data_IF_815504567069
#
_entry.id   IF_815504567069
#
_cell.length_a   1.000
_cell.length_b   1.000
_cell.length_c   1.000
_cell.angle_alpha   90.00
_cell.angle_beta   90.00
_cell.angle_gamma   90.00
#
_symmetry.space_group_name_H-M   'P 1'
#
loop_
_entity.id
_entity.type
_entity.pdbx_description
1 polymer ?
#
# COMPACT_ATOMS: atom_id res chain seq x y z
N UNK A 1 25.48 -15.79 10.73
CA UNK A 1 24.95 -16.73 10.14
C UNK A 1 23.57 -16.22 10.57
N UNK A 2 22.43 -15.06 10.27
CA UNK A 2 21.48 -15.10 8.76
C UNK A 2 20.87 -15.70 9.53
N UNK A 3 19.73 -15.17 10.16
CA UNK A 3 18.23 -14.78 8.75
C UNK A 3 18.33 -13.26 8.90
N UNK A 4 18.90 -12.73 7.77
CA UNK A 4 17.52 -11.37 7.55
C UNK A 4 16.16 -11.73 7.29
N UNK A 5 15.45 -11.47 8.26
CA UNK A 5 14.24 -11.37 8.58
C UNK A 5 13.82 -10.66 6.41
N UNK A 6 13.55 -11.00 5.42
CA UNK A 6 12.79 -10.54 4.33
C UNK A 6 11.59 -10.11 4.77
N UNK A 7 11.71 -8.61 5.11
CA UNK A 7 10.48 -7.72 5.73
C UNK A 7 10.00 -7.47 4.60
N UNK A 8 9.54 -8.36 2.65
CA UNK A 8 9.23 -7.99 2.44
C UNK A 8 8.60 -9.39 1.25
N UNK A 9 8.62 -10.28 2.44
CA UNK A 9 7.87 -11.69 1.95
C UNK A 9 7.28 -12.30 2.99
N UNK A 10 6.20 -11.66 3.70
CA UNK A 10 5.08 -12.04 4.02
C UNK A 10 4.01 -11.86 3.58
N UNK A 11 3.62 -12.87 3.06
CA UNK A 11 2.30 -12.87 1.86
C UNK A 11 1.13 -12.72 2.45
N UNK A 12 0.86 -12.51 3.96
CA UNK A 12 -0.18 -11.60 4.47
C UNK A 12 -0.42 -10.80 4.37
N UNK A 13 1.12 -9.97 4.71
CA UNK A 13 0.95 -8.22 4.23
C UNK A 13 0.88 -8.25 2.72
N UNK A 14 1.32 -8.97 1.75
CA UNK A 14 1.21 -8.33 0.74
C UNK A 14 -0.18 -8.12 0.00
N UNK A 15 -0.67 -9.36 0.27
CA UNK A 15 -2.35 -9.75 0.35
C UNK A 15 -3.07 -8.72 1.25
N UNK A 16 -2.83 -8.12 2.51
CA UNK A 16 -3.43 -6.78 2.93
C UNK A 16 -3.29 -5.73 2.50
N UNK A 17 -1.85 -5.58 1.59
CA UNK A 17 -1.78 -3.88 0.64
C UNK A 17 -2.75 -3.88 -0.93
N UNK A 18 -2.91 -5.84 -1.54
CA UNK A 18 -3.66 -5.73 -2.36
C UNK A 18 -5.09 -5.10 -2.77
N UNK A 19 -6.23 -5.33 -1.58
CA UNK A 19 -6.73 -5.13 -0.76
C UNK A 19 -7.20 -3.42 -0.34
N UNK A 20 -5.87 -2.81 0.72
CA UNK A 20 -6.14 -1.87 0.58
C UNK A 20 -6.24 -0.51 -0.56
N UNK A 21 -5.14 -1.52 -1.58
CA UNK A 21 -4.80 -0.68 -3.44
C UNK A 21 -6.48 -0.86 -3.86
N UNK A 22 -7.32 -1.67 -4.18
CA UNK A 22 -8.52 -2.78 -4.21
C UNK A 22 -9.27 -1.00 -4.07
N UNK A 23 -9.53 -1.24 -2.54
CA UNK A 23 -10.39 0.08 -2.27
C UNK A 23 -10.03 1.53 -2.58
N UNK A 24 -8.71 1.79 -2.71
CA UNK A 24 -8.57 3.40 -2.98
C UNK A 24 -8.69 3.13 -4.51
N UNK A 25 -8.37 2.12 -5.23
CA UNK A 25 -9.17 2.93 -6.79
C UNK A 25 -10.35 2.13 -7.20
N UNK A 26 -11.47 2.39 -6.35
CA UNK A 26 -12.83 2.11 -6.04
C UNK A 26 -13.08 0.88 -6.75
N UNK A 27 -12.07 -0.25 -6.93
CA UNK A 27 -12.41 -1.08 -7.64
C UNK A 27 -12.76 -2.33 -6.33
N UNK A 28 -13.10 -2.11 -5.24
CA UNK A 28 -13.87 -2.64 -4.40
C UNK A 28 -15.20 -3.07 -4.64
N UNK A 29 -15.67 -3.91 -5.35
CA UNK A 29 -17.51 -4.69 -5.68
C UNK A 29 -17.74 -5.25 -4.54
N UNK A 30 -19.02 -5.75 -4.77
CA UNK A 30 -19.64 -6.69 -3.87
C UNK A 30 -18.95 -8.30 -3.73
N UNK A 31 -18.66 -8.65 -4.79
CA UNK A 31 -17.39 -9.93 -4.94
C UNK A 31 -16.44 -9.71 -4.46
N UNK A 32 -15.60 -8.88 -4.62
CA UNK A 32 -14.55 -8.22 -4.12
C UNK A 32 -14.46 -8.32 -2.38
N UNK A 33 -15.57 -7.19 -2.12
CA UNK A 33 -15.64 -7.40 -0.12
C UNK A 33 -16.64 -8.60 0.06
N UNK A 34 -16.63 -9.63 -0.23
CA UNK A 34 -17.09 -10.95 0.40
C UNK A 34 -16.01 -11.62 0.34
N UNK A 35 -15.16 -11.41 -0.96
CA UNK A 35 -13.64 -12.36 -0.79
C UNK A 35 -12.73 -11.96 0.61
N UNK A 36 -12.98 -10.33 0.52
CA UNK A 36 -12.24 -9.68 1.65
C UNK A 36 -13.02 -10.29 2.79
N UNK A 37 -14.18 -10.32 3.38
CA UNK A 37 -14.49 -11.01 4.83
C UNK A 37 -14.14 -12.14 4.81
N UNK A 38 -14.20 -13.50 3.67
CA UNK A 38 -13.64 -14.73 3.83
C UNK A 38 -12.47 -14.74 4.08
N UNK A 39 -11.04 -13.69 3.29
CA UNK A 39 -9.84 -13.69 3.61
C UNK A 39 -9.58 -13.38 5.40
N UNK A 40 -10.08 -12.58 5.49
CA UNK A 40 -10.49 -11.61 7.22
C UNK A 40 -10.73 -13.22 8.32
N UNK A 41 -11.89 -13.92 7.69
CA UNK A 41 -12.21 -14.71 8.70
C UNK A 41 -11.06 -15.77 8.47
N UNK A 42 -10.62 -15.94 7.70
CA UNK A 42 -9.64 -16.92 7.50
C UNK A 42 -8.35 -17.06 9.20
N UNK A 43 -7.98 -16.08 9.30
CA UNK A 43 -6.95 -16.24 10.23
C UNK A 43 -7.11 -14.97 11.31
N UNK A 44 -7.01 -15.02 12.25
CA UNK A 44 -6.58 -13.48 13.40
C UNK A 44 -5.33 -12.42 12.63
N UNK A 45 -4.43 -13.55 12.36
CA UNK A 45 -3.07 -12.67 11.45
C UNK A 45 -3.64 -11.54 10.07
N UNK A 46 -4.77 -12.20 9.36
CA UNK A 46 -4.61 -11.34 8.11
C UNK A 46 -5.56 -10.18 8.97
N UNK A 47 -6.82 -10.68 9.53
CA UNK A 47 -7.42 -9.07 10.16
C UNK A 47 -6.15 -8.00 10.68
N UNK A 48 -4.93 -8.73 11.23
CA UNK A 48 -4.31 -7.62 12.17
C UNK A 48 -3.49 -6.74 10.87
N UNK A 49 -2.81 -7.48 9.98
CA UNK A 49 -1.84 -6.81 9.07
C UNK A 49 -2.84 -6.20 7.94
N UNK A 50 -4.42 -6.68 8.14
CA UNK A 50 -4.83 -5.45 7.18
C UNK A 50 -5.16 -4.48 7.79
N UNK A 51 -5.27 -4.08 9.37
CA UNK A 51 -5.53 -3.09 10.11
C UNK A 51 -4.02 -2.14 9.91
N UNK A 52 -3.23 -2.98 9.92
CA UNK A 52 -1.82 -2.62 9.91
C UNK A 52 -1.36 -1.94 8.18
N UNK A 53 -2.24 -2.51 7.81
CA UNK A 53 -1.92 -1.70 5.91
C UNK A 53 -2.95 -0.40 5.92
N UNK A 54 -3.91 -0.50 6.55
CA UNK A 54 -5.04 0.35 6.73
C UNK A 54 -4.10 2.14 7.28
N UNK A 55 -3.74 1.82 8.36
CA UNK A 55 -3.10 2.73 9.51
C UNK A 55 -1.83 3.23 8.41
N UNK A 56 -1.29 2.40 7.52
CA UNK A 56 -0.13 3.01 6.95
C UNK A 56 -0.69 3.75 6.01
N UNK A 57 -1.35 3.17 5.14
CA UNK A 57 -2.39 3.48 3.81
C UNK A 57 -2.99 5.31 4.39
N UNK A 58 -3.61 5.64 5.57
CA UNK A 58 -4.43 6.33 6.45
C UNK A 58 -3.32 7.83 6.73
N UNK A 59 -1.41 6.92 6.70
CA UNK A 59 -0.82 7.65 7.02
C UNK A 59 0.17 8.54 5.89
N UNK A 60 -0.19 7.42 4.74
CA UNK A 60 0.48 7.90 3.08
C UNK A 60 -0.27 8.73 2.78
N UNK A 61 -1.53 8.75 2.79
CA UNK A 61 -2.89 9.56 2.74
C UNK A 61 -2.46 11.25 2.73
N UNK A 62 -2.23 11.14 4.14
CA UNK A 62 -1.74 12.53 4.82
C UNK A 62 -0.24 13.03 4.72
N UNK A 63 0.74 12.27 3.72
CA UNK A 63 1.75 12.69 3.29
C UNK A 63 1.56 13.82 2.64
N UNK A 64 2.43 15.02 3.00
CA UNK A 64 2.47 16.43 2.31
C UNK A 64 2.92 16.75 1.17
N UNK A 65 3.20 16.61 0.11
CA UNK A 65 3.59 16.72 -1.14
C UNK A 65 4.94 17.16 -0.55
N UNK A 66 5.78 17.77 0.03
CA UNK A 66 7.24 18.25 0.68
C UNK A 66 8.03 16.60 1.30
N UNK A 67 7.26 15.88 2.01
CA UNK A 67 7.69 14.44 2.24
C UNK A 67 7.62 13.97 0.95
N UNK A 68 6.91 13.67 0.14
CA UNK A 68 6.83 12.91 -0.82
C UNK A 68 8.35 12.80 -1.65
N UNK A 69 8.37 14.46 -1.93
CA UNK A 69 9.39 14.85 -2.55
C UNK A 69 10.82 14.85 -1.67
N UNK A 70 10.66 14.51 -0.57
CA UNK A 70 11.82 14.07 0.27
C UNK A 70 12.38 12.91 -0.03
N UNK A 71 11.36 11.95 -0.39
CA UNK A 71 11.73 10.19 -0.09
C UNK A 71 11.62 10.13 -1.80
N UNK A 72 11.31 11.02 -2.98
CA UNK A 72 12.05 10.71 -3.92
C UNK A 72 11.82 12.00 -4.32
N UNK A 73 13.15 12.33 -4.48
CA UNK A 73 13.45 13.74 -4.90
C UNK A 73 14.10 13.71 -6.70
N UNK A 74 13.58 12.30 -7.26
CA UNK A 74 13.87 12.23 -8.43
C UNK A 74 12.79 12.41 -9.87
N UNK A 75 11.87 12.41 -9.43
CA UNK A 75 10.63 12.65 -9.77
C UNK A 75 10.30 14.31 -10.23
N UNK A 76 10.83 15.03 -9.03
CA UNK A 76 10.41 15.91 -9.11
C UNK A 76 10.82 17.18 -10.14
N UNK A 77 12.60 16.52 -10.62
CA UNK A 77 13.25 17.21 -11.34
C UNK A 77 12.61 17.31 -12.77
N UNK A 78 11.99 15.69 -13.55
CA UNK A 78 11.98 15.35 -14.58
C UNK A 78 10.48 15.90 -15.44
N UNK A 79 10.22 16.99 -14.96
CA UNK A 79 8.51 17.77 -15.20
C UNK A 79 9.17 19.36 -15.78
N UNK A 80 10.03 19.41 -16.06
CA UNK A 80 10.03 20.86 -16.59
C UNK A 80 11.14 21.11 -17.73
N UNK A 81 11.67 19.82 -18.38
CA UNK A 81 12.94 20.35 -19.60
C UNK A 81 12.02 19.50 -21.28
N UNK A 82 10.83 20.14 -21.26
CA UNK A 82 9.60 20.50 -22.40
C UNK A 82 10.09 21.53 -23.01
N UNK A 83 11.38 22.46 -22.61
CA UNK A 83 11.26 23.99 -23.30
C UNK A 83 11.18 23.70 -24.63
N UNK A 84 9.80 24.11 -25.27
CA UNK A 84 10.65 24.82 -26.72
C UNK A 84 11.93 24.47 -27.53
N UNK A 85 11.45 24.37 -28.52
CA UNK A 85 12.79 24.25 -29.16
C UNK A 85 11.78 23.38 -30.75
#
# INVERSE_FOLDING_TARGET
MGELHKTGDDPVWDAALGWVMLMRDQQLDAQAEQRLLDWLGTSPRHAEQFRQALVVWQVTGKLSPELTAAIDPQRATKGNDAAAR
#
